data_IF_244410984106
#
_entry.id   IF_244410984106
#
_cell.length_a   1.000
_cell.length_b   1.000
_cell.length_c   1.000
_cell.angle_alpha   90.00
_cell.angle_beta   90.00
_cell.angle_gamma   90.00
#
_symmetry.space_group_name_H-M   'P 1'
#
loop_
_entity.id
_entity.type
_entity.pdbx_description
1 polymer ?
#
# COMPACT_ATOMS: atom_id res chain seq x y z
N UNK A 1 17.58 3.15 4.29
CA UNK A 1 16.92 3.36 4.54
C UNK A 1 17.19 3.73 5.89
N UNK A 2 17.61 2.59 7.09
CA UNK A 2 17.61 2.79 8.67
C UNK A 2 18.25 4.30 8.67
N UNK A 3 19.40 4.94 8.16
CA UNK A 3 20.06 6.49 8.43
C UNK A 3 18.72 7.49 7.98
N UNK A 4 18.20 6.81 7.11
CA UNK A 4 16.90 8.27 7.11
C UNK A 4 15.63 8.19 8.03
N UNK A 5 15.34 6.68 8.54
CA UNK A 5 14.67 6.44 9.32
C UNK A 5 15.06 7.43 10.62
N UNK A 6 16.44 7.16 11.35
CA UNK A 6 16.77 7.76 12.18
C UNK A 6 17.00 9.39 12.61
N UNK A 7 17.47 10.11 11.16
CA UNK A 7 17.29 11.17 10.54
C UNK A 7 15.96 11.95 11.00
N UNK A 8 14.81 11.29 10.33
CA UNK A 8 13.90 11.42 10.24
C UNK A 8 12.80 11.62 11.43
N UNK A 9 13.14 11.02 12.20
CA UNK A 9 12.62 10.94 13.79
C UNK A 9 13.58 12.04 14.51
N UNK A 10 14.53 12.43 14.28
CA UNK A 10 15.67 13.21 14.96
C UNK A 10 16.15 12.54 15.97
N UNK A 11 16.46 11.51 15.75
CA UNK A 11 16.99 10.65 17.30
C UNK A 11 18.12 10.38 17.04
N UNK A 12 19.02 11.01 15.90
CA UNK A 12 20.53 11.44 15.66
C UNK A 12 21.17 12.48 15.75
N UNK A 13 21.82 12.95 16.43
CA UNK A 13 22.82 14.15 16.64
C UNK A 13 24.30 14.49 16.80
N UNK A 14 24.81 15.23 15.46
CA UNK A 14 26.34 15.76 16.09
C UNK A 14 26.37 16.68 17.29
N UNK A 15 27.86 16.05 17.86
CA UNK A 15 28.07 17.30 19.48
C UNK A 15 29.48 17.89 18.88
N UNK A 16 29.92 19.43 18.58
CA UNK A 16 30.86 19.70 18.00
C UNK A 16 31.49 20.40 19.62
N UNK A 17 32.33 20.71 19.82
CA UNK A 17 33.04 21.30 20.90
C UNK A 17 31.75 21.67 22.33
N UNK A 18 31.27 20.68 22.19
CA UNK A 18 29.77 21.00 23.15
C UNK A 18 28.27 21.17 22.35
N UNK A 19 28.24 22.09 21.63
CA UNK A 19 26.86 22.30 21.04
C UNK A 19 26.62 21.13 20.39
N UNK A 20 25.46 20.59 20.25
CA UNK A 20 24.64 19.54 19.57
C UNK A 20 23.55 20.13 18.25
N UNK A 21 23.68 19.44 17.27
CA UNK A 21 23.42 19.76 16.34
C UNK A 21 22.48 18.43 15.70
N UNK A 22 21.43 18.50 14.86
CA UNK A 22 20.38 17.67 14.25
C UNK A 22 21.10 17.06 13.45
N UNK A 23 21.31 15.76 13.05
CA UNK A 23 21.42 15.16 11.96
C UNK A 23 20.68 15.48 10.79
N UNK A 24 20.94 16.01 9.03
CA UNK A 24 20.22 16.37 8.48
C UNK A 24 20.39 15.25 7.17
N UNK A 25 21.74 14.47 7.25
CA UNK A 25 21.65 12.90 6.38
C UNK A 25 23.08 12.32 7.31
N UNK A 26 22.72 10.86 7.12
CA UNK A 26 24.59 10.22 7.00
C UNK A 26 24.47 9.03 6.67
N UNK A 27 25.77 8.46 6.46
CA UNK A 27 26.13 7.28 5.99
C UNK A 27 27.59 6.43 6.51
N UNK A 28 28.03 5.62 6.71
CA UNK A 28 28.93 4.84 7.16
C UNK A 28 30.27 5.49 7.24
N UNK A 29 30.33 6.66 6.25
CA UNK A 29 32.05 7.09 6.03
C UNK A 29 31.75 8.73 5.98
N UNK A 30 30.19 8.89 6.78
CA UNK A 30 30.40 10.57 7.24
C UNK A 30 28.49 11.21 7.26
N UNK A 31 28.10 12.56 7.92
CA UNK A 31 27.23 12.95 8.28
C UNK A 31 27.26 14.30 7.88
N UNK A 32 26.02 15.01 7.59
CA UNK A 32 25.69 16.53 7.43
C UNK A 32 25.13 16.88 8.87
N UNK A 33 24.76 18.18 8.94
CA UNK A 33 23.92 18.84 9.39
C UNK A 33 23.60 20.54 9.23
N UNK A 34 22.30 21.07 9.42
CA UNK A 34 21.82 22.66 8.88
C UNK A 34 22.44 23.14 10.37
N UNK A 35 23.70 23.83 10.23
CA UNK A 35 24.19 24.87 11.24
C UNK A 35 23.34 26.24 11.37
N UNK A 36 23.04 26.47 12.89
CA UNK A 36 22.20 27.69 12.77
C UNK A 36 23.20 28.73 12.14
N UNK A 37 22.63 30.01 11.88
CA UNK A 37 23.18 31.11 11.76
C UNK A 37 24.26 31.84 12.48
N UNK A 38 24.25 31.81 14.18
CA UNK A 38 24.97 31.81 15.08
C UNK A 38 26.21 30.45 15.38
N UNK A 39 26.06 29.63 14.65
CA UNK A 39 27.11 28.58 14.79
C UNK A 39 28.32 29.33 14.32
N UNK A 40 29.69 28.57 14.82
CA UNK A 40 31.15 28.89 14.47
C UNK A 40 31.54 28.39 12.66
N UNK A 41 31.57 29.51 12.47
CA UNK A 41 32.79 29.21 11.21
C UNK A 41 33.45 28.04 11.12
N UNK A 42 33.47 27.09 10.09
CA UNK A 42 34.16 25.68 9.78
C UNK A 42 34.68 25.88 8.28
N UNK A 43 36.00 25.78 8.27
CA UNK A 43 36.29 26.04 6.58
C UNK A 43 36.41 24.77 6.03
N UNK A 44 36.37 24.45 5.00
CA UNK A 44 36.79 22.95 3.99
C UNK A 44 37.96 22.70 4.43
N UNK A 45 38.51 21.10 5.04
CA UNK A 45 39.46 20.36 5.22
C UNK A 45 39.89 20.56 7.17
N UNK A 46 39.01 21.96 7.62
CA UNK A 46 38.82 21.58 9.31
C UNK A 46 38.89 20.17 9.90
N UNK A 47 39.38 20.21 10.85
CA UNK A 47 39.65 18.65 11.51
C UNK A 47 39.06 18.82 12.57
N UNK A 48 37.79 18.24 12.86
CA UNK A 48 36.98 18.67 14.21
C UNK A 48 36.81 16.98 15.03
N UNK A 49 36.56 17.33 16.17
CA UNK A 49 36.80 16.21 16.94
C UNK A 49 35.10 16.76 17.59
N UNK A 50 34.47 15.56 17.32
CA UNK A 50 33.05 14.75 16.65
C UNK A 50 32.70 14.13 17.61
N UNK A 51 31.12 13.71 18.35
CA UNK A 51 30.78 12.72 19.08
C UNK A 51 29.14 12.85 18.48
N UNK A 52 28.64 12.02 17.48
CA UNK A 52 27.60 10.85 17.13
C UNK A 52 26.75 10.44 18.09
N UNK A 53 25.57 11.42 18.65
CA UNK A 53 24.55 10.18 19.39
C UNK A 53 23.55 9.96 18.44
N UNK A 54 22.71 8.79 19.57
CA UNK A 54 21.34 8.78 19.37
C UNK A 54 21.06 8.86 20.73
N UNK A 55 20.02 9.96 20.42
CA UNK A 55 19.45 10.68 21.71
C UNK A 55 20.37 10.98 22.82
N UNK A 56 20.58 10.28 24.20
CA UNK A 56 21.84 10.87 24.82
C UNK A 56 23.21 9.81 24.73
N UNK A 57 23.04 8.55 24.23
CA UNK A 57 24.21 7.86 23.85
C UNK A 57 24.87 8.22 22.54
N UNK A 58 25.93 7.99 22.92
CA UNK A 58 27.26 8.12 21.96
C UNK A 58 27.42 6.98 21.48
N UNK A 59 27.09 7.08 20.05
CA UNK A 59 27.63 5.97 18.98
C UNK A 59 28.43 5.89 17.76
N UNK A 60 29.62 7.07 17.71
CA UNK A 60 30.67 7.38 17.42
C UNK A 60 31.03 8.72 17.76
N UNK A 61 32.62 8.05 18.67
CA UNK A 61 33.60 9.54 18.68
C UNK A 61 34.82 9.55 18.15
N UNK A 62 34.75 10.59 17.97
CA UNK A 62 36.29 10.84 16.56
C UNK A 62 36.58 11.71 16.00
N UNK A 63 37.37 12.12 15.11
CA UNK A 63 37.95 12.99 14.17
C UNK A 63 36.94 13.28 13.01
N UNK A 64 36.51 14.15 12.58
CA UNK A 64 35.78 14.39 11.36
C UNK A 64 36.41 15.51 10.48
N UNK A 65 37.09 15.26 9.06
CA UNK A 65 37.33 16.47 8.45
C UNK A 65 35.72 17.20 7.80
N UNK A 66 35.51 18.44 8.02
CA UNK A 66 34.57 19.52 7.08
C UNK A 66 34.83 19.19 5.45
N UNK A 67 34.44 18.23 4.82
CA UNK A 67 34.31 17.72 3.38
C UNK A 67 34.09 18.68 2.32
N UNK A 68 32.62 19.56 2.78
CA UNK A 68 32.15 20.35 2.42
C UNK A 68 30.88 21.61 3.04
N UNK A 69 30.77 22.82 2.56
CA UNK A 69 29.36 23.40 3.10
C UNK A 69 28.68 24.07 1.94
N UNK A 70 27.53 23.42 2.05
CA UNK A 70 26.22 24.00 0.95
C UNK A 70 25.59 24.70 1.58
N UNK A 71 24.84 25.31 0.63
CA UNK A 71 23.54 26.27 1.30
C UNK A 71 22.32 25.60 0.93
N UNK A 72 21.28 25.24 1.80
CA UNK A 72 19.96 24.12 1.38
C UNK A 72 18.43 24.98 1.88
N UNK A 73 17.80 25.62 1.28
CA UNK A 73 16.63 26.33 1.59
C UNK A 73 17.37 27.56 2.32
N UNK A 74 18.45 28.44 1.97
CA UNK A 74 19.49 29.56 2.48
C UNK A 74 19.74 29.52 3.95
N UNK A 75 20.04 28.17 4.15
CA UNK A 75 21.03 27.38 5.53
C UNK A 75 22.12 27.12 5.13
N UNK A 76 22.87 27.29 5.93
CA UNK A 76 24.18 26.34 5.94
C UNK A 76 24.46 24.70 6.46
N UNK A 77 24.67 24.14 5.73
CA UNK A 77 24.87 22.94 5.46
C UNK A 77 26.15 22.11 5.25
N UNK A 78 26.52 21.92 6.77
CA UNK A 78 27.88 21.37 6.59
C UNK A 78 27.93 19.66 6.72
N UNK A 79 28.95 19.35 5.80
CA UNK A 79 29.21 17.42 5.54
C UNK A 79 30.21 17.73 6.22
N UNK A 80 30.75 16.40 7.14
CA UNK A 80 31.49 15.68 7.51
C UNK A 80 32.36 14.24 6.79
N UNK A 81 33.44 14.43 6.60
CA UNK A 81 33.48 13.12 6.41
C UNK A 81 34.90 12.54 7.83
N UNK A 82 33.90 11.43 8.33
CA UNK A 82 34.98 11.09 9.26
C UNK A 82 36.13 9.97 8.65
N UNK A 83 37.66 10.61 9.92
CA UNK A 83 38.72 10.13 9.40
C UNK A 83 39.23 9.14 10.14
N UNK A 84 38.37 8.24 10.42
CA UNK A 84 38.74 6.66 11.87
C UNK A 84 37.55 6.40 11.86
N UNK A 85 37.44 5.34 11.98
CA UNK A 85 36.42 4.04 11.95
C UNK A 85 35.11 4.42 11.13
N UNK A 86 33.98 3.72 11.19
CA UNK A 86 32.82 4.17 10.90
C UNK A 86 31.56 4.17 11.57
N UNK A 87 30.55 4.87 10.80
CA UNK A 87 29.23 4.50 11.40
C UNK A 87 28.30 3.07 11.36
N UNK A 88 28.44 2.39 12.64
CA UNK A 88 27.82 1.53 12.57
C UNK A 88 26.06 1.77 12.70
N UNK A 89 25.43 1.38 11.68
CA UNK A 89 24.05 2.44 11.59
C UNK A 89 23.56 1.17 12.52
N UNK A 90 23.73 -0.22 12.21
CA UNK A 90 22.73 -1.00 12.99
C UNK A 90 22.59 -0.81 14.80
N UNK A 91 23.83 -0.68 15.49
CA UNK A 91 24.37 -0.20 16.76
C UNK A 91 23.56 0.92 17.02
N UNK A 92 23.55 2.16 15.67
CA UNK A 92 22.85 3.17 16.14
C UNK A 92 21.14 3.24 16.11
N UNK A 93 20.49 2.14 15.33
CA UNK A 93 18.91 1.47 15.22
C UNK A 93 18.93 0.58 16.58
N UNK A 94 19.66 0.07 16.88
CA UNK A 94 19.76 -0.35 18.30
C UNK A 94 19.64 0.50 19.40
N UNK A 95 20.54 1.69 19.69
CA UNK A 95 20.28 2.38 20.82
C UNK A 95 18.74 2.96 20.62
N UNK A 96 18.49 3.20 19.45
CA UNK A 96 17.14 4.37 19.27
C UNK A 96 16.20 3.34 19.97
N UNK A 97 15.83 1.85 19.45
CA UNK A 97 15.27 1.13 19.66
C UNK A 97 15.00 0.15 21.27
N UNK A 98 16.34 0.61 21.82
CA UNK A 98 16.52 0.71 23.21
C UNK A 98 15.87 1.53 24.00
N UNK A 99 16.25 3.31 23.34
CA UNK A 99 15.30 4.32 24.18
C UNK A 99 13.87 4.35 24.14
N UNK A 100 13.39 3.76 23.03
CA UNK A 100 12.36 3.51 22.66
C UNK A 100 11.47 2.67 23.63
N UNK A 101 12.06 1.66 23.97
CA UNK A 101 11.99 0.79 24.95
C UNK A 101 11.41 1.34 26.35
N UNK A 102 12.75 2.24 26.72
CA UNK A 102 12.94 2.65 28.10
C UNK A 102 11.53 3.79 27.87
N UNK A 103 11.16 4.09 27.18
CA UNK A 103 9.93 5.20 27.11
C UNK A 103 9.01 4.62 27.65
N UNK A 104 9.07 3.90 26.57
CA UNK A 104 7.72 2.63 26.82
C UNK A 104 7.22 2.27 28.10
N UNK A 105 8.22 1.49 28.60
CA UNK A 105 8.78 1.12 30.31
C UNK A 105 8.20 2.47 30.75
N UNK A 106 8.68 3.36 31.01
CA UNK A 106 8.84 4.37 31.94
C UNK A 106 7.27 5.33 32.02
N UNK A 107 6.79 5.92 30.64
CA UNK A 107 6.19 6.42 30.37
C UNK A 107 4.60 5.46 29.85
N UNK A 108 4.66 4.07 29.98
CA UNK A 108 3.52 3.52 30.55
C UNK A 108 2.35 3.41 29.06
N UNK A 109 1.48 2.78 29.08
CA UNK A 109 0.16 2.91 28.18
C UNK A 109 -0.27 4.44 28.14
N UNK A 110 -0.42 4.91 29.07
CA UNK A 110 -0.74 6.40 29.47
C UNK A 110 -0.19 7.52 28.09
N UNK A 111 0.98 7.31 27.92
CA UNK A 111 1.23 8.21 26.72
C UNK A 111 0.71 7.90 25.76
N UNK A 112 0.23 6.99 25.31
CA UNK A 112 -0.42 6.55 23.69
C UNK A 112 -2.16 6.83 24.33
N UNK A 113 -2.60 6.67 24.98
CA UNK A 113 -4.16 6.31 25.75
C UNK A 113 -4.15 8.69 26.01
N UNK A 114 -3.53 9.39 26.35
CA UNK A 114 -3.71 10.59 26.31
C UNK A 114 -3.59 11.10 24.90
N UNK A 115 -2.84 10.72 23.98
CA UNK A 115 -2.77 11.39 22.61
C UNK A 115 -4.26 10.91 22.02
N UNK A 116 -4.82 9.95 22.10
CA UNK A 116 -5.86 9.59 21.28
C UNK A 116 -7.48 10.01 21.22
N UNK A 117 -7.82 10.33 20.50
CA UNK A 117 -9.03 11.37 21.45
C UNK A 117 -10.38 10.76 21.91
N UNK A 118 -10.90 11.14 22.62
CA UNK A 118 -12.32 10.32 23.38
C UNK A 118 -13.28 9.78 22.23
N UNK A 119 -13.54 10.48 21.51
CA UNK A 119 -14.61 9.70 20.73
C UNK A 119 -13.87 8.55 19.84
N UNK A 120 -12.49 9.01 19.55
CA UNK A 120 -12.21 7.26 18.94
C UNK A 120 -11.99 6.34 19.79
N UNK A 121 -11.35 6.57 21.38
CA UNK A 121 -11.44 6.02 22.45
C UNK A 121 -13.02 4.88 22.23
N UNK A 122 -14.05 5.11 22.77
CA UNK A 122 -15.21 4.89 22.65
C UNK A 122 -15.51 4.12 21.41
N UNK A 123 -15.12 4.36 20.35
CA UNK A 123 -15.70 4.11 19.13
C UNK A 123 -14.63 2.63 18.75
N UNK A 124 -13.60 2.79 19.17
CA UNK A 124 -12.55 1.78 19.41
C UNK A 124 -12.91 0.34 20.66
N UNK A 125 -13.05 0.98 21.27
CA UNK A 125 -14.06 0.36 22.83
C UNK A 125 -15.11 -0.44 22.55
N UNK A 126 -16.00 0.00 21.51
CA UNK A 126 -17.33 -0.51 21.14
C UNK A 126 -16.60 -1.34 19.70
N UNK A 127 -15.92 -1.15 18.98
CA UNK A 127 -15.40 -2.62 18.01
C UNK A 127 -14.89 -3.39 18.65
N UNK A 128 -13.80 -3.28 19.77
CA UNK A 128 -13.38 -4.53 20.81
C UNK A 128 -14.09 -5.12 21.14
N UNK A 129 -15.41 -4.52 22.17
CA UNK A 129 -16.12 -5.13 22.45
C UNK A 129 -17.23 -5.96 21.73
N UNK A 130 -17.42 -5.33 20.69
CA UNK A 130 -18.53 -6.29 19.72
C UNK A 130 -17.58 -7.43 19.11
N UNK A 131 -15.98 -7.16 18.81
CA UNK A 131 -15.38 -8.06 18.10
C UNK A 131 -15.39 -9.94 19.28
N UNK A 132 -14.73 -9.55 20.07
CA UNK A 132 -14.70 -10.01 21.90
C UNK A 132 -15.86 -10.76 21.96
N UNK A 133 -17.12 -10.32 22.30
CA UNK A 133 -18.54 -10.77 21.76
C UNK A 133 -18.93 -11.89 21.35
N UNK A 134 -18.35 -11.95 19.89
CA UNK A 134 -18.90 -12.78 18.73
C UNK A 134 -17.55 -13.89 18.81
N UNK A 135 -16.58 -13.51 18.74
CA UNK A 135 -15.51 -14.73 19.51
C UNK A 135 -15.62 -15.53 20.09
N UNK A 136 -15.96 -14.85 21.52
CA UNK A 136 -16.37 -15.72 22.96
C UNK A 136 -17.57 -16.32 22.20
N UNK A 137 -18.81 -16.02 22.15
CA UNK A 137 -19.38 -16.75 21.64
C UNK A 137 -20.16 -17.50 20.63
N UNK A 138 -18.89 -17.41 19.45
CA UNK A 138 -18.96 -17.90 18.55
C UNK A 138 -18.18 -19.36 18.90
N UNK A 139 -17.12 -19.18 19.63
CA UNK A 139 -16.60 -20.39 20.54
C UNK A 139 -17.13 -21.28 20.94
N UNK A 140 -18.36 -20.74 21.97
CA UNK A 140 -18.47 -21.63 22.54
C UNK A 140 -19.59 -22.11 21.84
N UNK A 141 -19.93 -22.04 21.00
CA UNK A 141 -21.23 -22.67 20.18
C UNK A 141 -20.54 -23.70 19.07
N UNK A 142 -19.07 -23.34 18.54
CA UNK A 142 -17.89 -24.26 18.04
C UNK A 142 -17.57 -25.72 18.64
N UNK A 143 -17.12 -25.43 19.59
CA UNK A 143 -17.01 -26.36 21.06
C UNK A 143 -17.66 -27.17 20.78
N UNK A 144 -19.14 -26.77 20.61
CA UNK A 144 -20.18 -28.03 20.84
C UNK A 144 -20.53 -28.79 19.61
N UNK A 145 -20.20 -28.55 18.61
CA UNK A 145 -20.29 -28.88 16.92
C UNK A 145 -19.55 -29.87 16.88
N UNK A 146 -18.19 -30.32 17.94
CA UNK A 146 -16.64 -30.65 17.67
C UNK A 146 -16.84 -32.21 16.56
N UNK A 147 -18.18 -33.12 16.09
CA UNK A 147 -18.00 -34.15 14.94
C UNK A 147 -18.47 -33.85 14.06
N UNK A 148 -19.05 -32.85 13.96
CA UNK A 148 -20.05 -32.39 12.84
C UNK A 148 -19.14 -31.63 11.11
N UNK A 149 -19.03 -33.21 10.12
CA UNK A 149 -18.40 -32.01 9.11
C UNK A 149 -19.13 -30.87 8.67
N UNK A 150 -18.23 -29.84 8.37
CA UNK A 150 -19.02 -28.76 8.00
C UNK A 150 -19.63 -28.26 9.14
N UNK A 151 -19.91 -28.28 10.33
CA UNK A 151 -20.86 -27.51 11.08
C UNK A 151 -20.10 -25.78 11.42
N UNK A 152 -18.73 -26.15 11.35
CA UNK A 152 -18.05 -24.87 11.21
C UNK A 152 -18.50 -23.67 10.31
N UNK A 153 -18.60 -24.25 9.40
CA UNK A 153 -18.78 -23.79 8.40
C UNK A 153 -20.38 -22.70 8.19
N UNK A 154 -21.47 -23.93 8.46
CA UNK A 154 -22.93 -23.63 8.72
C UNK A 154 -23.03 -22.28 9.89
N UNK A 155 -22.35 -22.54 11.06
CA UNK A 155 -22.37 -22.03 11.88
C UNK A 155 -21.46 -20.43 11.79
N UNK A 156 -21.02 -20.50 10.73
CA UNK A 156 -20.41 -19.11 10.27
C UNK A 156 -21.36 -18.70 9.55
N UNK A 157 -21.74 -19.68 8.28
CA UNK A 157 -22.76 -18.35 7.20
C UNK A 157 -24.05 -18.08 8.44
N UNK A 158 -24.83 -18.72 9.59
CA UNK A 158 -25.78 -18.25 9.94
C UNK A 158 -25.38 -17.22 10.53
N UNK A 159 -24.03 -17.56 11.19
CA UNK A 159 -23.48 -16.38 11.83
C UNK A 159 -23.22 -14.44 11.73
N UNK A 160 -22.88 -14.53 10.38
CA UNK A 160 -22.81 -13.67 9.50
C UNK A 160 -24.19 -12.81 8.64
N UNK A 161 -25.19 -13.28 8.69
CA UNK A 161 -26.22 -12.58 8.56
C UNK A 161 -26.99 -11.72 9.59
N UNK A 162 -26.59 -12.31 10.71
CA UNK A 162 -26.74 -11.60 12.44
C UNK A 162 -25.63 -10.47 12.45
N UNK A 163 -23.86 -10.60 12.02
CA UNK A 163 -23.16 -9.78 12.41
C UNK A 163 -23.23 -8.79 11.71
N UNK A 164 -23.12 -9.04 10.19
CA UNK A 164 -22.75 -7.90 9.25
C UNK A 164 -23.09 -6.67 9.26
N UNK A 165 -25.07 -6.47 9.70
CA UNK A 165 -25.26 -5.06 9.40
C UNK A 165 -24.43 -4.34 10.94
N UNK A 166 -24.47 -5.01 11.62
CA UNK A 166 -23.52 -4.83 13.16
C UNK A 166 -22.58 -3.86 13.08
N UNK A 167 -21.50 -4.97 12.76
CA UNK A 167 -20.12 -4.92 12.14
C UNK A 167 -19.91 -3.31 11.37
N UNK A 168 -20.97 -3.46 9.73
CA UNK A 168 -20.76 -2.32 9.53
C UNK A 168 -20.97 -1.08 10.14
N UNK A 169 -21.93 -0.55 10.96
CA UNK A 169 -22.30 0.60 11.95
C UNK A 169 -20.92 0.56 12.88
N UNK A 170 -20.64 -0.22 13.32
CA UNK A 170 -19.76 -0.06 14.29
C UNK A 170 -18.21 0.47 13.31
N UNK A 171 -18.32 0.07 12.00
CA UNK A 171 -16.99 0.19 11.82
C UNK A 171 -16.90 1.44 10.59
N UNK A 172 -18.01 2.05 10.75
CA UNK A 172 -18.81 3.73 9.71
C UNK A 172 -18.40 4.89 11.16
N UNK A 173 -18.60 4.26 12.16
CA UNK A 173 -18.80 4.69 13.05
C UNK A 173 -17.20 5.25 13.82
N UNK A 174 -16.27 4.07 14.09
CA UNK A 174 -15.06 3.94 14.20
C UNK A 174 -14.08 5.10 13.22
N UNK A 175 -14.59 4.77 11.71
CA UNK A 175 -14.15 5.85 10.87
C UNK A 175 -14.33 7.46 10.80
N UNK A 176 -15.94 7.66 11.34
CA UNK A 176 -16.47 9.19 11.61
C UNK A 176 -15.52 9.80 13.01
N UNK A 177 -15.20 8.41 13.63
CA UNK A 177 -14.33 9.08 14.70
C UNK A 177 -13.23 9.46 14.35
N UNK A 178 -12.56 8.96 12.99
CA UNK A 178 -11.02 9.58 12.61
C UNK A 178 -11.00 10.58 12.10
N UNK A 179 -12.30 11.57 11.68
CA UNK A 179 -12.28 12.38 11.19
C UNK A 179 -11.37 14.17 11.67
N UNK A 180 -11.38 13.92 13.10
CA UNK A 180 -10.60 15.02 13.63
C UNK A 180 -9.46 14.73 13.60
N UNK A 181 -8.55 14.13 13.60
CA UNK A 181 -7.53 13.56 14.04
C UNK A 181 -6.44 12.93 12.44
N UNK A 182 -6.98 13.12 11.11
CA UNK A 182 -6.62 12.81 10.35
C UNK A 182 -5.48 13.78 9.48
N UNK A 183 -5.21 15.00 9.90
CA UNK A 183 -4.78 15.85 9.89
C UNK A 183 -3.31 16.26 11.14
N UNK A 184 -3.59 15.74 12.16
CA UNK A 184 -3.20 14.95 13.46
C UNK A 184 -1.96 13.58 13.21
N UNK A 185 -0.44 14.05 12.77
CA UNK A 185 0.35 12.71 13.04
C UNK A 185 0.37 11.91 14.08
N UNK A 186 0.41 12.91 14.91
CA UNK A 186 0.33 12.03 16.64
C UNK A 186 -0.38 11.57 17.18
N UNK A 187 -1.60 12.07 16.79
CA UNK A 187 -2.91 11.45 17.30
C UNK A 187 -3.36 10.35 16.08
N UNK A 188 -2.95 10.26 15.28
CA UNK A 188 -2.86 9.25 14.06
C UNK A 188 -2.37 8.37 14.59
N UNK A 189 -1.01 8.36 14.84
CA UNK A 189 -0.33 7.41 15.59
C UNK A 189 -0.16 6.43 17.13
N UNK A 190 -1.03 7.50 17.49
CA UNK A 190 -1.46 7.19 18.47
C UNK A 190 -2.65 6.26 18.67
N UNK A 191 -3.60 6.38 17.77
CA UNK A 191 -5.06 5.72 17.57
C UNK A 191 -4.70 4.35 16.86
N UNK A 192 -3.80 4.55 16.06
CA UNK A 192 -3.28 3.11 15.10
C UNK A 192 -2.32 2.05 15.87
N UNK A 193 -1.20 2.78 16.93
CA UNK A 193 -0.97 1.78 18.25
C UNK A 193 -2.04 1.13 18.89
N UNK A 194 -3.05 2.24 19.51
CA UNK A 194 -3.98 1.55 20.32
C UNK A 194 -4.76 0.78 19.78
N UNK A 195 -4.96 0.64 18.22
CA UNK A 195 -5.92 -0.16 17.66
C UNK A 195 -5.07 -2.13 17.66
N UNK A 196 -4.60 -1.34 17.15
CA UNK A 196 -2.99 -2.71 17.04
C UNK A 196 -2.78 -3.26 18.29
N UNK A 197 -2.98 -2.90 19.14
CA UNK A 197 -2.78 -3.11 21.04
C UNK A 197 -4.10 -4.06 21.20
N UNK A 198 -5.49 -3.68 21.08
CA UNK A 198 -6.59 -4.00 21.28
C UNK A 198 -7.37 -4.73 20.59
N UNK A 199 -7.60 -4.46 18.93
CA UNK A 199 -8.35 -5.06 18.19
C UNK A 199 -7.78 -6.09 17.10
N UNK A 200 -6.15 -5.59 16.50
CA UNK A 200 -5.71 -6.29 15.94
C UNK A 200 -5.43 -8.04 15.83
N UNK A 201 -4.95 -8.06 17.47
CA UNK A 201 -5.18 -9.55 17.67
C UNK A 201 -6.24 -10.56 17.23
N UNK A 202 -7.27 -9.61 17.65
CA UNK A 202 -8.46 -10.94 17.43
C UNK A 202 -8.55 -11.11 15.98
N UNK A 203 -8.48 -9.81 14.90
CA UNK A 203 -8.35 -9.85 13.59
C UNK A 203 -8.17 -10.80 12.89
N UNK A 204 -6.43 -11.15 13.84
CA UNK A 204 -5.60 -12.08 12.78
C UNK A 204 -6.64 -13.27 12.49
N UNK A 205 -7.42 -13.75 13.12
CA UNK A 205 -8.27 -14.76 13.24
C UNK A 205 -8.44 -15.31 11.47
N UNK A 206 -8.80 -13.87 11.10
CA UNK A 206 -9.05 -13.91 9.69
C UNK A 206 -7.80 -14.05 8.54
N UNK A 207 -7.86 -14.99 8.02
CA UNK A 207 -6.69 -14.93 6.63
C UNK A 207 -6.44 -13.74 5.54
N UNK A 208 -7.18 -13.36 5.18
CA UNK A 208 -7.11 -12.03 4.61
C UNK A 208 -6.67 -10.87 5.14
N UNK A 209 -7.23 -10.87 6.50
CA UNK A 209 -6.43 -9.90 7.76
C UNK A 209 -5.15 -9.74 8.41
N UNK A 210 -4.96 -11.11 8.55
CA UNK A 210 -3.73 -11.62 8.91
C UNK A 210 -2.83 -11.52 7.69
N UNK A 211 -2.99 -11.96 6.54
CA UNK A 211 -1.94 -11.46 5.47
C UNK A 211 -1.64 -9.97 4.77
N UNK A 212 -2.41 -9.14 5.02
CA UNK A 212 -2.43 -8.26 4.63
C UNK A 212 -1.84 -7.06 6.09
N UNK A 213 -2.26 -7.47 7.35
CA UNK A 213 -1.07 -6.96 8.59
C UNK A 213 0.33 -7.27 8.81
N UNK A 214 0.44 -8.71 8.20
CA UNK A 214 2.05 -9.09 8.24
C UNK A 214 2.81 -8.83 7.47
N UNK A 215 2.50 -8.33 6.00
CA UNK A 215 3.20 -7.89 5.33
C UNK A 215 3.88 -9.17 4.78
N UNK A 216 4.26 -10.01 4.42
CA UNK A 216 5.35 -11.19 4.32
C UNK A 216 5.98 -10.90 3.07
N UNK A 217 5.74 -10.15 2.05
CA UNK A 217 6.32 -9.61 1.03
C UNK A 217 6.33 -8.15 1.20
N UNK A 218 6.16 -7.51 2.26
CA UNK A 218 6.37 -6.11 2.62
C UNK A 218 5.54 -4.85 2.17
N UNK A 219 4.19 -5.89 1.45
CA UNK A 219 3.53 -4.37 1.65
C UNK A 219 2.06 -5.34 1.41
N UNK A 220 0.76 -4.56 2.26
CA UNK A 220 -0.44 -5.35 2.51
C UNK A 220 -0.95 -6.11 1.29
N UNK A 221 -1.37 -4.75 0.35
CA UNK A 221 -1.62 -5.37 -0.86
C UNK A 221 -1.44 -6.58 -1.75
N UNK A 222 -0.53 -7.77 -1.58
CA UNK A 222 -0.12 -8.53 -1.96
C UNK A 222 -1.04 -9.35 -2.67
N UNK A 223 -0.80 -10.58 -3.60
CA UNK A 223 -1.27 -11.44 -4.45
C UNK A 223 -2.13 -12.10 -3.31
N UNK A 224 -1.53 -12.53 -2.69
CA UNK A 224 -2.19 -13.78 -2.02
C UNK A 224 -3.37 -12.75 -1.36
N UNK A 225 -3.41 -12.19 -0.76
CA UNK A 225 -4.83 -11.10 -0.23
C UNK A 225 -5.69 -10.85 -1.33
N UNK A 226 -5.10 -10.30 -2.97
CA UNK A 226 -6.04 -10.54 -3.81
C UNK A 226 -6.91 -11.83 -3.94
N UNK A 227 -6.30 -12.88 -4.11
CA UNK A 227 -6.47 -14.12 -4.32
C UNK A 227 -7.34 -14.76 -2.86
N UNK A 228 -7.30 -13.89 -1.89
CA UNK A 228 -8.48 -14.09 -0.83
C UNK A 228 -9.70 -13.78 -1.37
N UNK A 229 -9.49 -12.65 -1.56
CA UNK A 229 -10.84 -11.16 -2.14
C UNK A 229 -11.56 -11.80 -3.13
N UNK A 230 -10.73 -12.58 -4.01
CA UNK A 230 -11.20 -12.94 -5.34
C UNK A 230 -11.78 -14.23 -4.85
N UNK A 231 -11.54 -14.96 -4.27
CA UNK A 231 -12.46 -16.11 -4.11
C UNK A 231 -13.79 -16.09 -2.54
N UNK A 232 -13.20 -14.74 -2.04
CA UNK A 232 -14.67 -14.46 -1.71
C UNK A 232 -15.80 -15.66 -0.51
N UNK A 233 -14.41 -16.13 0.08
CA UNK A 233 -15.06 -17.35 0.63
C UNK A 233 -15.20 -17.30 2.31
N UNK A 234 -15.63 -18.46 3.38
CA UNK A 234 -15.57 -18.46 4.30
C UNK A 234 -14.14 -19.06 4.71
N UNK A 235 -12.96 -18.34 5.28
CA UNK A 235 -11.77 -18.98 5.26
C UNK A 235 -11.30 -18.52 6.78
N UNK A 236 -10.46 -19.53 7.68
CA UNK A 236 -10.35 -19.26 8.81
C UNK A 236 -10.44 -20.80 9.82
N UNK A 237 -9.80 -21.13 10.76
CA UNK A 237 -9.70 -22.00 11.94
C UNK A 237 -10.58 -22.02 12.60
N UNK A 238 -10.91 -21.01 12.93
CA UNK A 238 -12.50 -20.84 13.81
C UNK A 238 -13.45 -20.80 13.19
N UNK A 239 -14.60 -20.37 13.68
CA UNK A 239 -16.25 -19.69 12.87
C UNK A 239 -15.99 -18.34 13.26
N UNK A 240 -15.33 -18.22 14.37
CA UNK A 240 -15.30 -16.45 14.38
C UNK A 240 -14.67 -15.54 13.02
N UNK A 241 -13.61 -16.22 12.83
CA UNK A 241 -12.55 -16.22 11.73
C UNK A 241 -13.02 -16.28 10.37
N UNK A 242 -13.64 -17.34 10.16
CA UNK A 242 -14.56 -17.70 9.24
C UNK A 242 -15.34 -16.41 8.49
N UNK A 243 -16.04 -16.06 9.55
CA UNK A 243 -16.92 -14.76 9.87
C UNK A 243 -16.16 -13.55 9.17
N UNK A 244 -15.37 -13.24 9.69
CA UNK A 244 -14.79 -11.88 9.64
C UNK A 244 -13.65 -11.48 8.84
N UNK A 245 -13.17 -13.02 8.22
CA UNK A 245 -12.66 -13.31 6.73
C UNK A 245 -13.66 -12.96 5.42
N UNK A 246 -14.94 -13.43 5.64
CA UNK A 246 -16.08 -12.99 4.90
C UNK A 246 -16.63 -11.48 4.84
N UNK A 247 -16.42 -11.12 6.05
CA UNK A 247 -16.63 -9.60 6.00
C UNK A 247 -15.65 -8.70 5.44
N UNK A 248 -14.70 -9.09 6.26
CA UNK A 248 -13.64 -8.00 5.45
C UNK A 248 -13.28 -8.32 3.39
N UNK A 249 -13.39 -9.42 3.42
CA UNK A 249 -13.82 -9.65 1.36
C UNK A 249 -15.49 -9.24 0.80
N UNK A 250 -16.28 -8.66 1.80
CA UNK A 250 -17.36 -8.15 1.11
C UNK A 250 -16.99 -6.76 1.64
N UNK A 251 -16.12 -6.25 2.05
CA UNK A 251 -16.29 -4.39 2.90
C UNK A 251 -15.90 -3.55 0.97
N UNK A 252 -16.14 -2.39 1.06
CA UNK A 252 -16.47 -1.78 -0.35
C UNK A 252 -14.70 -1.72 -0.55
N UNK A 253 -13.95 -1.22 -0.60
CA UNK A 253 -12.72 -1.41 -0.59
C UNK A 253 -11.69 -2.78 -1.19
N UNK A 254 -12.73 -3.82 -0.49
CA UNK A 254 -12.27 -5.11 -0.89
C UNK A 254 -12.89 -5.73 -2.12
N UNK A 255 -14.38 -5.56 -1.76
CA UNK A 255 -15.45 -5.76 -3.15
C UNK A 255 -15.15 -5.17 -4.34
N UNK A 256 -14.60 -3.99 -4.12
CA UNK A 256 -13.98 -3.00 -5.04
C UNK A 256 -12.64 -3.34 -6.15
N UNK A 257 -11.92 -4.59 -5.55
CA UNK A 257 -11.11 -5.35 -6.16
C UNK A 257 -11.79 -6.31 -7.18
N UNK A 258 -12.70 -7.15 -6.96
CA UNK A 258 -13.78 -7.53 -7.47
C UNK A 258 -14.26 -7.06 -8.91
N UNK A 259 -15.05 -5.76 -8.78
CA UNK A 259 -15.75 -5.05 -9.46
C UNK A 259 -14.98 -4.26 -10.30
N UNK A 260 -13.68 -3.71 -9.95
CA UNK A 260 -12.28 -3.01 -10.75
C UNK A 260 -11.83 -4.20 -11.81
N UNK A 261 -11.97 -5.41 -11.39
CA UNK A 261 -11.83 -6.83 -12.40
C UNK A 261 -12.63 -6.44 -13.29
N UNK A 262 -14.21 -6.75 -12.89
CA UNK A 262 -15.15 -6.92 -14.01
C UNK A 262 -15.39 -5.26 -14.98
N UNK A 263 -14.68 -4.14 -14.63
CA UNK A 263 -14.70 -3.04 -15.33
C UNK A 263 -13.88 -3.32 -16.38
N UNK A 264 -12.57 -3.97 -15.94
CA UNK A 264 -11.43 -4.04 -16.89
C UNK A 264 -11.46 -4.99 -17.62
N UNK A 265 -12.51 -5.70 -17.25
CA UNK A 265 -13.07 -7.09 -18.57
C UNK A 265 -14.03 -6.29 -19.36
N UNK A 266 -14.55 -5.63 -18.92
CA UNK A 266 -15.84 -5.11 -19.67
C UNK A 266 -14.97 -4.14 -20.55
N UNK A 267 -14.00 -2.72 -20.47
CA UNK A 267 -12.97 -2.07 -21.52
C UNK A 267 -12.58 -3.44 -22.38
N UNK A 268 -11.39 -4.50 -22.01
CA UNK A 268 -11.49 -5.12 -22.60
C UNK A 268 -12.39 -6.12 -24.02
N UNK A 269 -13.40 -6.58 -23.52
CA UNK A 269 -14.36 -7.08 -24.20
C UNK A 269 -14.57 -5.36 -25.17
N UNK A 270 -15.05 -4.74 -25.06
CA UNK A 270 -15.11 -3.51 -25.83
C UNK A 270 -13.97 -3.32 -27.26
N UNK A 271 -12.81 -3.18 -26.80
CA UNK A 271 -12.08 -3.21 -27.28
C UNK A 271 -11.57 -3.78 -28.47
N UNK A 272 -11.61 -5.33 -27.69
CA UNK A 272 -11.77 -6.73 -28.84
C UNK A 272 -13.08 -6.61 -29.94
N UNK A 273 -13.77 -5.73 -29.58
CA UNK A 273 -14.77 -6.01 -30.38
C UNK A 273 -14.46 -5.14 -31.55
N UNK A 274 -14.09 -4.35 -31.00
CA UNK A 274 -14.07 -3.21 -31.85
C UNK A 274 -12.96 -3.03 -32.83
N UNK A 275 -12.12 -3.87 -32.50
CA UNK A 275 -10.56 -3.95 -33.08
C UNK A 275 -11.19 -5.64 -34.29
N UNK A 276 -11.87 -6.80 -33.86
CA UNK A 276 -12.18 -7.40 -34.52
C UNK A 276 -13.25 -6.84 -35.48
N UNK A 277 -13.85 -5.86 -35.71
CA UNK A 277 -14.68 -4.97 -36.45
C UNK A 277 -13.76 -4.69 -37.73
N UNK A 278 -12.75 -5.02 -37.97
CA UNK A 278 -11.56 -3.96 -38.50
C UNK A 278 -10.64 -5.24 -38.91
N UNK A 279 -10.58 -6.47 -38.06
CA UNK A 279 -10.06 -7.58 -38.69
C UNK A 279 -8.59 -7.61 -38.37
N UNK A 280 -8.53 -6.75 -36.79
CA UNK A 280 -7.33 -6.80 -35.93
C UNK A 280 -7.03 -7.37 -35.06
N UNK A 281 -5.69 -7.70 -34.50
CA UNK A 281 -5.70 -8.66 -33.40
C UNK A 281 -5.45 -6.90 -32.18
N UNK A 282 -5.56 -7.51 -30.94
CA UNK A 282 -5.93 -6.49 -29.48
C UNK A 282 -4.20 -6.82 -29.04
N UNK A 283 -3.65 -5.74 -28.35
CA UNK A 283 -2.50 -5.83 -27.42
C UNK A 283 -3.41 -5.43 -26.08
N UNK A 284 -3.00 -5.85 -25.10
CA UNK A 284 -3.33 -5.55 -23.95
C UNK A 284 -2.10 -5.74 -22.83
N UNK A 285 -2.15 -4.91 -22.40
CA UNK A 285 -0.59 -4.65 -21.55
C UNK A 285 -1.82 -4.16 -19.57
N UNK A 286 -1.24 -5.43 -18.62
CA UNK A 286 -1.53 -5.15 -17.04
C UNK A 286 -0.43 -4.46 -16.55
N UNK A 287 -0.45 -3.60 -15.76
CA UNK A 287 0.61 -2.97 -14.98
C UNK A 287 0.48 -3.39 -13.57
N UNK A 288 0.80 -3.98 -12.41
CA UNK A 288 0.81 -4.86 -11.42
C UNK A 288 -0.72 -5.49 -11.56
N UNK A 289 0.04 -6.92 -12.63
CA UNK A 289 -1.12 -7.76 -12.96
C UNK A 289 -1.59 -9.17 -11.76
N UNK A 290 -0.69 -8.72 -10.51
CA UNK A 290 -0.81 -9.98 -9.80
C UNK A 290 -0.78 -11.06 -10.44
N UNK A 291 -2.10 -11.65 -9.89
CA UNK A 291 -2.48 -13.65 -10.37
C UNK A 291 -3.09 -13.20 -11.80
N UNK A 292 -3.75 -11.83 -12.43
CA UNK A 292 -4.31 -11.90 -14.21
C UNK A 292 -5.27 -11.92 -13.98
N UNK A 293 -6.29 -12.19 -13.09
CA UNK A 293 -7.83 -13.19 -12.57
C UNK A 293 -8.49 -12.37 -13.70
N UNK A 294 -8.73 -11.36 -13.95
CA UNK A 294 -9.54 -10.44 -15.28
C UNK A 294 -9.44 -11.34 -16.41
N UNK A 295 -7.77 -11.33 -16.73
CA UNK A 295 -7.46 -12.32 -17.70
C UNK A 295 -8.33 -14.18 -17.78
N UNK A 296 -7.76 -14.70 -17.22
CA UNK A 296 -7.97 -15.80 -16.70
C UNK A 296 -9.77 -16.28 -16.98
N UNK A 297 -10.47 -15.38 -16.12
CA UNK A 297 -12.29 -15.33 -16.08
C UNK A 297 -12.70 -14.73 -17.53
N UNK A 298 -11.93 -13.77 -18.10
CA UNK A 298 -12.12 -13.62 -19.82
C UNK A 298 -12.47 -14.44 -20.65
N UNK A 299 -11.11 -15.16 -20.41
CA UNK A 299 -10.75 -16.11 -21.63
C UNK A 299 -11.96 -17.66 -20.83
N UNK A 300 -12.49 -17.80 -19.94
CA UNK A 300 -13.17 -18.78 -19.20
C UNK A 300 -14.90 -18.62 -19.67
N UNK A 301 -15.11 -17.49 -19.79
CA UNK A 301 -16.49 -16.85 -19.79
C UNK A 301 -17.16 -16.38 -21.31
N UNK A 302 -15.81 -16.27 -22.57
CA UNK A 302 -16.15 -15.83 -23.59
C UNK A 302 -16.86 -16.87 -24.07
N UNK A 303 -17.99 -16.47 -24.92
CA UNK A 303 -19.28 -18.08 -25.63
C UNK A 303 -18.13 -18.07 -26.53
N UNK A 304 -17.51 -17.06 -27.61
CA UNK A 304 -16.31 -17.66 -28.54
C UNK A 304 -14.75 -17.63 -28.25
N UNK A 305 -13.87 -18.31 -28.51
CA UNK A 305 -12.25 -18.03 -28.42
C UNK A 305 -12.56 -16.90 -28.82
N UNK A 306 -11.76 -16.31 -27.64
CA UNK A 306 -10.63 -15.20 -28.17
C UNK A 306 -9.48 -15.09 -29.56
N UNK A 307 -9.65 -14.93 -30.46
CA UNK A 307 -8.79 -14.67 -31.34
C UNK A 307 -7.81 -13.37 -31.37
N UNK A 308 -6.48 -13.81 -31.36
CA UNK A 308 -5.16 -12.92 -31.77
C UNK A 308 -5.23 -11.57 -30.56
N UNK A 309 -5.63 -12.30 -29.47
CA UNK A 309 -5.00 -11.45 -28.39
C UNK A 309 -3.79 -11.54 -27.57
N UNK A 310 -2.75 -10.71 -27.61
CA UNK A 310 -1.63 -10.57 -26.80
C UNK A 310 -1.85 -10.29 -25.59
N UNK A 311 -1.35 -10.84 -24.43
CA UNK A 311 -1.37 -9.84 -22.76
C UNK A 311 0.03 -9.84 -22.43
N UNK A 312 0.19 -8.72 -22.13
CA UNK A 312 1.66 -8.39 -21.58
C UNK A 312 1.12 -8.29 -20.08
N UNK A 313 1.65 -8.89 -19.40
CA UNK A 313 1.52 -9.13 -17.35
C UNK A 313 2.48 -8.47 -16.86
N UNK A 314 2.91 -7.30 -16.43
CA UNK A 314 3.87 -6.72 -15.79
C UNK A 314 3.43 -6.52 -14.27
N UNK A 315 4.88 -7.25 -13.28
CA UNK A 315 4.21 -7.10 -11.67
C UNK A 315 5.62 -7.32 -11.40
N UNK A 316 6.03 -6.55 -9.92
CA UNK A 316 7.26 -6.68 -9.14
C UNK A 316 7.67 -8.09 -8.35
N UNK A 317 6.42 -9.07 -8.38
CA UNK A 317 6.43 -10.07 -7.46
C UNK A 317 6.65 -11.15 -8.72
N UNK A 318 7.30 -12.30 -8.38
CA UNK A 318 8.29 -12.85 -9.23
C UNK A 318 7.01 -14.42 -9.10
N UNK A 319 6.41 -14.23 -8.01
CA UNK A 319 5.42 -15.47 -7.45
C UNK A 319 4.29 -15.03 -8.17
N UNK A 320 3.59 -13.58 -7.92
CA UNK A 320 2.49 -13.35 -8.59
C UNK A 320 2.71 -13.97 -10.31
N UNK A 321 3.80 -13.52 -10.80
CA UNK A 321 3.65 -13.06 -12.10
C UNK A 321 3.67 -14.77 -12.64
N UNK A 322 4.36 -15.84 -11.93
CA UNK A 322 4.57 -17.37 -11.78
C UNK A 322 3.18 -17.95 -11.89
N UNK A 323 2.62 -17.60 -11.36
CA UNK A 323 1.34 -18.01 -11.23
C UNK A 323 0.04 -17.35 -12.27
N UNK A 324 0.50 -15.81 -12.56
CA UNK A 324 -0.77 -15.62 -13.59
C UNK A 324 -0.28 -16.06 -14.75
N UNK A 325 1.06 -16.16 -15.19
CA UNK A 325 1.23 -16.84 -16.40
C UNK A 325 0.79 -18.76 -16.49
N UNK A 326 1.16 -19.05 -15.48
CA UNK A 326 0.57 -20.27 -15.25
C UNK A 326 -0.62 -20.74 -15.26
N UNK A 327 -1.67 -19.71 -14.46
CA UNK A 327 -3.33 -19.66 -15.18
C UNK A 327 -3.55 -19.53 -16.51
N UNK A 328 -3.22 -17.77 -16.77
CA UNK A 328 -3.35 -17.10 -18.16
C UNK A 328 -3.17 -18.62 -19.29
N UNK A 329 -1.45 -18.96 -19.73
CA UNK A 329 -1.87 -20.03 -20.25
C UNK A 329 -2.91 -21.40 -20.05
N UNK A 330 -2.64 -21.66 -18.87
CA UNK A 330 -3.91 -22.61 -19.33
C UNK A 330 -5.27 -22.45 -19.71
N UNK A 331 -5.79 -21.35 -18.83
CA UNK A 331 -6.75 -20.69 -19.81
C UNK A 331 -6.96 -20.62 -20.95
N UNK A 332 -6.15 -20.24 -21.96
CA UNK A 332 -6.06 -20.06 -23.45
C UNK A 332 -5.49 -21.82 -24.15
N UNK A 333 -4.79 -22.31 -23.27
CA UNK A 333 -5.44 -23.68 -23.81
C UNK A 333 -6.47 -24.43 -23.86
N UNK A 334 -7.09 -24.51 -22.47
CA UNK A 334 -8.58 -24.87 -22.08
C UNK A 334 -9.26 -24.49 -22.86
N UNK A 335 -9.70 -23.16 -23.72
CA UNK A 335 -10.36 -21.75 -23.88
C UNK A 335 -10.07 -22.35 -25.93
N UNK A 336 -9.55 -23.20 -26.17
CA UNK A 336 -8.93 -22.95 -27.80
C UNK A 336 -8.77 -21.45 -28.35
N UNK A 337 -8.47 -20.56 -27.55
CA UNK A 337 -8.35 -19.12 -28.10
C UNK A 337 -6.69 -19.48 -28.99
N UNK A 338 -6.74 -18.50 -30.00
CA UNK A 338 -5.67 -17.87 -29.94
C UNK A 338 -5.01 -16.88 -29.92
N UNK A 339 -4.88 -16.57 -28.51
CA UNK A 339 -4.36 -15.82 -27.38
C UNK A 339 -2.72 -16.25 -27.39
N UNK A 340 -1.78 -15.01 -26.68
CA UNK A 340 -0.55 -15.56 -26.12
C UNK A 340 -0.49 -14.50 -24.88
N UNK A 341 0.63 -14.92 -24.14
CA UNK A 341 0.98 -14.02 -22.65
C UNK A 341 2.72 -14.35 -22.62
N UNK A 342 2.59 -12.83 -21.96
CA UNK A 342 4.13 -12.83 -21.89
C UNK A 342 4.65 -12.20 -20.49
N UNK A 343 5.07 -12.41 -19.87
CA UNK A 343 5.45 -12.20 -18.15
C UNK A 343 6.69 -10.94 -18.28
N UNK A 344 6.36 -9.99 -18.02
CA UNK A 344 7.85 -9.13 -17.38
C UNK A 344 7.47 -8.68 -15.50
N UNK A 345 8.87 -9.28 -15.38
CA UNK A 345 9.69 -8.61 -14.04
C UNK A 345 9.99 -7.21 -13.72
N UNK A 346 9.15 -6.32 -13.00
CA UNK A 346 9.40 -5.01 -12.99
C UNK A 346 9.15 -4.32 -11.86
N UNK A 347 10.39 -3.86 -10.66
CA UNK A 347 10.28 -3.45 -9.52
C UNK A 347 8.91 -2.00 -9.74
N UNK A 348 8.54 -1.87 -9.07
CA UNK A 348 7.93 -0.49 -8.92
C UNK A 348 8.69 0.70 -8.94
N UNK A 349 9.38 0.53 -7.57
CA UNK A 349 10.35 1.54 -7.24
C UNK A 349 11.18 1.95 -8.59
N UNK A 350 11.84 1.19 -9.46
CA UNK A 350 12.41 1.05 -10.52
C UNK A 350 11.61 1.87 -11.68
N UNK A 351 10.42 1.39 -11.83
CA UNK A 351 9.26 1.91 -12.50
C UNK A 351 8.93 3.38 -12.18
N UNK A 352 8.91 3.76 -10.87
CA UNK A 352 8.80 5.12 -10.71
C UNK A 352 10.01 5.60 -10.54
N UNK A 353 11.12 5.52 -10.55
CA UNK A 353 12.48 6.73 -10.90
C UNK A 353 12.43 6.53 -12.34
N UNK A 354 12.34 5.41 -13.23
CA UNK A 354 12.13 5.12 -14.38
C UNK A 354 11.04 4.77 -15.55
N UNK A 355 10.04 5.38 -15.64
CA UNK A 355 8.79 4.76 -16.34
C UNK A 355 9.14 4.33 -17.78
N UNK A 356 10.35 4.94 -18.17
CA UNK A 356 10.78 4.42 -19.61
C UNK A 356 11.87 3.29 -19.75
N UNK A 357 11.30 2.27 -18.52
CA UNK A 357 11.71 1.11 -17.92
C UNK A 357 10.64 0.03 -18.65
N UNK A 358 9.89 0.36 -19.26
CA UNK A 358 8.71 -0.18 -19.76
C UNK A 358 9.16 -0.38 -21.20
N UNK A 359 9.90 -1.17 -21.91
CA UNK A 359 10.36 -1.46 -22.95
C UNK A 359 9.13 -3.30 -23.59
N UNK A 360 8.31 -2.35 -24.50
CA UNK A 360 7.38 -3.30 -24.93
C UNK A 360 6.73 -2.28 -25.69
N UNK A 361 6.19 -3.58 -26.90
CA UNK A 361 5.49 -2.90 -27.76
C UNK A 361 3.78 -1.89 -28.23
N UNK A 362 3.89 -1.45 -28.41
CA UNK A 362 2.25 -0.36 -28.25
C UNK A 362 1.43 -1.40 -28.54
N UNK A 363 0.84 -0.89 -27.25
CA UNK A 363 -0.21 -1.60 -26.48
C UNK A 363 -1.62 -0.86 -27.21
N UNK A 364 -3.00 -1.60 -27.17
CA UNK A 364 -4.07 -1.17 -27.47
C UNK A 364 -4.69 -1.00 -26.53
N UNK A 365 -4.90 -1.79 -25.06
CA UNK A 365 -4.98 -1.14 -23.64
C UNK A 365 -4.52 -1.39 -22.74
N UNK A 366 -4.55 -0.14 -22.24
CA UNK A 366 -3.35 -0.49 -20.91
C UNK A 366 -3.85 -0.35 -19.63
N UNK A 367 -4.15 -0.89 -18.48
CA UNK A 367 -4.80 -0.88 -17.18
C UNK A 367 -3.51 -0.67 -16.27
N UNK A 368 -3.55 -0.37 -14.97
CA UNK A 368 -3.17 -0.59 -13.74
C UNK A 368 -4.30 0.02 -12.79
N UNK A 369 -4.66 -1.10 -12.02
CA UNK A 369 -5.93 -0.67 -10.90
C UNK A 369 -5.59 -0.65 -9.76
N UNK A 370 -4.16 -0.98 -9.23
CA UNK A 370 -4.08 -1.00 -7.49
C UNK A 370 -2.51 -0.02 -7.33
N UNK A 371 -1.43 0.54 -8.14
CA UNK A 371 -0.49 1.26 -8.27
C UNK A 371 -0.86 2.77 -7.66
N UNK A 372 -1.56 3.47 -8.40
CA UNK A 372 -1.90 4.44 -8.27
C UNK A 372 -2.33 5.07 -6.91
N UNK A 373 -2.51 3.86 -5.96
CA UNK A 373 -3.30 4.11 -4.57
C UNK A 373 -2.33 4.62 -3.64
N UNK A 374 -0.74 4.40 -4.38
CA UNK A 374 0.59 4.91 -3.19
C UNK A 374 1.42 5.69 -4.12
N UNK A 375 1.16 6.21 -5.32
CA UNK A 375 2.08 7.34 -5.64
C UNK A 375 1.72 8.49 -5.52
N UNK A 376 2.76 9.21 -5.07
CA UNK A 376 2.78 10.98 -5.25
C UNK A 376 1.89 11.58 -6.35
N UNK A 377 1.34 12.53 -6.25
CA UNK A 377 0.57 13.23 -7.69
C UNK A 377 1.33 13.38 -8.60
N UNK A 378 2.75 13.80 -7.91
CA UNK A 378 3.73 13.77 -9.64
C UNK A 378 4.23 12.85 -10.00
N UNK A 379 4.37 11.32 -9.12
CA UNK A 379 4.66 9.98 -9.85
C UNK A 379 3.64 9.56 -10.18
N UNK A 380 2.50 9.82 -10.37
CA UNK A 380 1.14 9.26 -10.80
C UNK A 380 0.99 10.11 -12.04
N UNK A 381 1.16 11.75 -12.25
CA UNK A 381 1.72 11.83 -13.79
C UNK A 381 2.90 11.50 -14.62
N UNK A 382 3.74 11.32 -14.06
CA UNK A 382 4.88 10.89 -14.82
C UNK A 382 4.82 9.48 -15.24
N UNK A 383 4.22 8.77 -14.40
CA UNK A 383 3.68 7.54 -14.78
C UNK A 383 2.41 7.62 -16.07
N UNK A 384 1.79 7.90 -15.57
CA UNK A 384 0.43 8.06 -16.65
C UNK A 384 1.03 8.71 -18.08
N UNK A 385 1.87 9.69 -17.91
CA UNK A 385 2.31 9.74 -19.42
C UNK A 385 3.51 8.87 -20.35
N UNK A 386 4.28 8.10 -19.44
CA UNK A 386 4.88 6.94 -19.63
C UNK A 386 3.73 5.99 -20.81
N UNK A 387 2.87 5.80 -19.98
CA UNK A 387 2.13 4.64 -20.12
C UNK A 387 1.42 4.90 -21.56
N UNK A 388 1.03 6.07 -21.65
CA UNK A 388 0.12 7.22 -22.68
C UNK A 388 1.04 6.78 -23.91
N UNK A 389 3.01 7.22 -23.75
CA UNK A 389 3.68 6.97 -24.37
C UNK A 389 3.85 5.66 -25.20
N UNK A 390 3.25 4.37 -24.59
CA UNK A 390 3.31 2.81 -25.33
C UNK A 390 1.95 2.09 -25.86
N UNK A 391 1.03 3.61 -25.89
CA UNK A 391 -0.43 3.37 -27.04
C UNK A 391 -0.51 3.67 -27.90
N UNK A 392 -0.80 2.43 -28.93
CA UNK A 392 -1.08 2.87 -29.86
C UNK A 392 -1.99 4.15 -30.45
N UNK A 393 -1.87 4.58 -31.52
CA UNK A 393 -3.29 5.62 -32.43
C UNK A 393 -4.47 5.27 -31.51
N UNK A 394 -5.54 5.75 -30.85
CA UNK A 394 -6.84 5.24 -31.00
C UNK A 394 -6.89 3.96 -29.64
N UNK A 395 -5.75 4.12 -29.22
CA UNK A 395 -6.00 3.08 -27.76
C UNK A 395 -6.13 3.67 -26.40
N UNK A 396 -6.24 2.73 -25.56
CA UNK A 396 -6.81 3.24 -23.80
C UNK A 396 -6.48 3.05 -23.07
N UNK A 397 -6.29 3.91 -21.73
CA UNK A 397 -5.63 3.59 -20.99
C UNK A 397 -6.75 3.94 -19.79
N UNK A 398 -6.77 3.15 -18.91
CA UNK A 398 -8.01 3.14 -17.67
C UNK A 398 -6.62 2.60 -16.32
N UNK A 399 -6.93 3.73 -15.82
CA UNK A 399 -6.32 3.93 -14.05
C UNK A 399 -6.78 3.71 -13.13
N UNK A 400 -6.65 2.97 -11.61
CA UNK A 400 -7.84 2.74 -11.20
C UNK A 400 -7.36 3.67 -9.72
N UNK A 401 -7.76 4.22 -9.17
CA UNK A 401 -7.50 5.00 -7.69
C UNK A 401 -8.65 4.99 -6.78
N UNK A 402 -8.64 4.68 -5.35
CA UNK A 402 -9.38 4.50 -4.17
C UNK A 402 -10.17 5.88 -4.10
N UNK A 403 -11.09 6.13 -3.99
CA UNK A 403 -12.17 7.32 -3.85
C UNK A 403 -11.78 7.89 -2.44
N UNK A 404 -11.81 9.56 -2.83
CA UNK A 404 -11.58 9.93 -2.10
C UNK A 404 -13.66 10.99 -1.77
N UNK A 405 -14.40 11.34 -0.84
CA UNK A 405 -14.25 11.21 0.51
C UNK A 405 -14.45 9.48 0.86
N UNK A 406 -13.75 8.70 1.68
CA UNK A 406 -14.03 7.21 1.66
C UNK A 406 -14.09 6.96 2.96
N UNK A 407 -15.29 6.72 3.86
CA UNK A 407 -15.81 6.24 4.87
C UNK A 407 -15.45 4.57 5.29
N UNK A 408 -14.77 3.95 4.26
CA UNK A 408 -14.51 2.19 4.36
C UNK A 408 -12.69 2.13 4.90
N UNK A 409 -12.18 3.15 5.29
CA UNK A 409 -10.82 3.64 5.20
C UNK A 409 -10.25 2.97 6.20
N UNK A 410 -10.77 2.76 7.64
CA UNK A 410 -10.49 2.60 8.96
C UNK A 410 -9.79 1.47 8.81
N UNK A 411 -10.74 0.04 8.09
CA UNK A 411 -10.05 -1.28 8.35
C UNK A 411 -9.19 -1.03 7.99
N UNK A 412 -8.86 -0.75 6.67
CA UNK A 412 -7.31 -0.99 6.17
C UNK A 412 -5.68 0.00 6.90
N UNK A 413 -6.61 1.30 7.39
CA UNK A 413 -5.73 2.11 7.82
C UNK A 413 -5.11 1.99 9.52
N UNK A 414 -6.25 1.90 10.30
CA UNK A 414 -5.90 1.76 11.64
C UNK A 414 -5.79 -0.28 12.04
N UNK A 415 -6.83 -1.18 11.44
CA UNK A 415 -6.32 -2.80 11.61
C UNK A 415 -5.40 -3.10 10.95
N UNK A 416 -5.31 -2.46 9.71
CA UNK A 416 -3.61 -3.45 9.07
C UNK A 416 -2.46 -2.91 8.82
N UNK A 417 -3.04 -1.45 9.35
CA UNK A 417 -1.81 -0.81 8.95
C UNK A 417 -1.18 -0.63 7.02
N UNK A 418 -2.35 -0.58 6.67
CA UNK A 418 -2.68 -0.24 5.09
C UNK A 418 -2.79 1.16 4.54
N UNK A 419 -1.94 2.18 4.72
CA UNK A 419 -2.41 3.33 4.29
C UNK A 419 -2.38 3.60 2.70
N UNK A 420 -3.47 4.42 1.55
CA UNK A 420 -3.57 4.60 0.55
C UNK A 420 -3.63 5.91 0.87
N UNK A 421 -3.24 6.23 -0.78
CA UNK A 421 -3.75 7.65 -1.34
C UNK A 421 -4.96 7.71 -2.25
N UNK A 422 -5.66 8.08 -1.34
CA UNK A 422 -7.60 8.57 -1.87
C UNK A 422 -8.12 9.73 -2.62
N UNK A 423 -8.43 9.91 -3.87
CA UNK A 423 -8.50 10.93 -4.27
C UNK A 423 -9.84 11.24 -4.75
N UNK A 424 -10.14 12.14 -4.62
CA UNK A 424 -11.55 12.69 -5.60
C UNK A 424 -10.95 12.78 -7.10
N UNK A 425 -12.28 12.93 -7.55
CA UNK A 425 -12.44 12.79 -9.06
C UNK A 425 -11.71 14.14 -9.90
N UNK A 426 -11.25 15.04 -9.23
CA UNK A 426 -10.21 16.39 -9.55
C UNK A 426 -9.18 15.80 -9.70
N UNK A 427 -8.47 15.24 -8.26
CA UNK A 427 -7.17 14.72 -8.40
C UNK A 427 -6.56 13.60 -9.59
N UNK A 428 -7.87 12.83 -9.53
CA UNK A 428 -7.20 11.67 -10.29
C UNK A 428 -7.56 12.17 -11.89
N UNK A 429 -8.15 13.18 -12.07
CA UNK A 429 -7.48 14.10 -13.47
C UNK A 429 -6.57 14.47 -13.96
N UNK A 430 -6.37 15.23 -12.55
CA UNK A 430 -4.68 15.60 -12.29
C UNK A 430 -3.38 14.73 -13.05
N UNK A 431 -3.85 13.52 -13.11
CA UNK A 431 -2.76 11.97 -13.35
C UNK A 431 -2.80 12.33 -14.80
N UNK A 432 -3.70 13.05 -15.68
CA UNK A 432 -3.29 13.70 -17.23
C UNK A 432 -3.72 14.66 -17.47
N UNK A 433 -2.90 15.82 -16.21
CA UNK A 433 -2.64 17.06 -16.62
C UNK A 433 -2.17 17.80 -18.11
N UNK A 434 -2.01 17.44 -18.21
CA UNK A 434 -1.13 17.41 -20.33
C UNK A 434 -2.11 17.04 -21.17
N UNK A 435 -3.53 16.45 -20.87
CA UNK A 435 -4.60 16.10 -21.93
C UNK A 435 -5.88 16.85 -21.43
N UNK A 436 -7.19 17.24 -22.61
CA UNK A 436 -7.96 18.07 -23.02
C UNK A 436 -8.63 17.13 -21.91
N UNK A 437 -9.17 17.94 -20.95
CA UNK A 437 -10.24 17.05 -19.89
C UNK A 437 -11.66 16.64 -20.74
N UNK A 438 -11.93 17.10 -21.81
CA UNK A 438 -13.05 16.50 -22.69
C UNK A 438 -12.64 15.62 -23.38
N UNK A 439 -11.17 14.65 -23.37
CA UNK A 439 -10.91 13.17 -23.78
C UNK A 439 -10.61 11.86 -22.73
N UNK A 440 -11.15 12.91 -21.30
CA UNK A 440 -10.80 12.11 -20.45
C UNK A 440 -12.41 11.57 -19.57
N UNK A 441 -12.29 10.45 -19.75
CA UNK A 441 -13.76 9.50 -19.00
C UNK A 441 -13.03 9.71 -17.37
N UNK A 442 -14.25 9.60 -16.46
CA UNK A 442 -13.93 9.21 -15.12
C UNK A 442 -15.20 8.14 -14.99
N UNK A 443 -14.55 6.95 -14.56
CA UNK A 443 -16.15 5.95 -14.41
C UNK A 443 -15.88 5.49 -12.96
N UNK A 444 -17.05 5.70 -12.30
CA UNK A 444 -16.74 4.62 -10.84
C UNK A 444 -17.29 3.14 -11.71
N UNK A 445 -16.32 2.28 -10.36
CA UNK A 445 -16.85 0.65 -10.14
C UNK A 445 -18.19 0.31 -9.48
N UNK A 446 -18.95 -0.45 -9.41
CA UNK A 446 -20.15 -1.02 -9.08
C UNK A 446 -19.74 -0.83 -7.26
N UNK A 447 -18.77 -1.23 -6.61
CA UNK A 447 -18.79 -1.29 -5.18
C UNK A 447 -18.60 0.23 -4.49
N UNK A 448 -18.57 1.56 -5.37
CA UNK A 448 -18.16 2.68 -5.15
C UNK A 448 -16.62 3.21 -4.81
N UNK A 449 -16.02 1.86 -4.28
CA UNK A 449 -14.98 2.57 -3.55
C UNK A 449 -13.63 2.91 -4.81
N UNK A 450 -13.92 3.23 -5.89
CA UNK A 450 -12.99 3.06 -6.80
C UNK A 450 -13.42 4.25 -7.87
N UNK A 451 -12.46 4.95 -8.37
CA UNK A 451 -12.80 6.08 -9.83
C UNK A 451 -11.37 5.56 -10.26
N UNK A 452 -11.98 5.20 -12.15
CA UNK A 452 -11.38 5.12 -12.99
C UNK A 452 -11.06 6.54 -13.58
N UNK A 453 -9.80 6.38 -14.04
CA UNK A 453 -9.38 7.68 -14.80
C UNK A 453 -9.39 6.47 -16.87
N UNK A 454 -10.30 7.10 -17.60
CA UNK A 454 -10.44 6.52 -18.67
C UNK A 454 -10.03 7.33 -19.68
N UNK A 455 -9.42 7.14 -20.67
CA UNK A 455 -8.67 7.92 -21.57
C UNK A 455 -8.04 7.08 -22.83
N UNK A 456 -8.70 7.95 -23.94
CA UNK A 456 -8.22 7.41 -25.15
C UNK A 456 -7.48 8.30 -26.18
N UNK A 457 -6.18 7.75 -26.78
CA UNK A 457 -5.68 8.19 -27.22
C UNK A 457 -6.00 8.83 -28.85
N UNK A 458 -5.56 9.96 -29.83
CA UNK A 458 -6.21 10.47 -30.81
C UNK A 458 -6.07 8.69 -32.04
N UNK A 459 -7.03 9.01 -32.61
CA UNK A 459 -6.97 7.98 -33.98
C UNK A 459 -5.68 8.25 -34.98
#
# INVERSE_FOLDING_TARGET
QLARELVREHAAAIVIDGARFALYDMAMSGVSFIAPRDAPSWQVDDVLDVDIRVHATSAFTGRARVAREERVYGRRRVGLQLLGGFLDLHEMQRLDEEEALSRDLEDGPERVYAQVPAAYREALARAVHFAAFYQRSLGYHEARLADTQGGREELARRAIEAIRPRWHEVRLAAAAACAPILGDRQAMAAAKAMTETLLSPMMMAAPVLKRAYTKPLGYAGDFQVMTHIYRDGFEGATAFGKVFHKLACEEPLAAGVRTRKDLVKALTRAEYARRRERGEGLKVMSLGCGPAREVVELLGESAEPLRDVHWTLIDQEERALSVAYHDVVRGIATSGSSSSAQCLYLSFEQLIRDPKAIRVEPQDLIYCVGLFDYLSERRAQALTRALRERLRPGGVLAIGNALAPNDHFWLGEFVLDWSLIYRDRAAIRRFAADVDPAAIEIRREASGAYDFLILREPE
#
